data_IF_914877496250
#
_entry.id   IF_914877496250
#
_cell.length_a   1.000
_cell.length_b   1.000
_cell.length_c   1.000
_cell.angle_alpha   90.00
_cell.angle_beta   90.00
_cell.angle_gamma   90.00
#
_symmetry.space_group_name_H-M   'P 1'
#
loop_
_entity.id
_entity.type
_entity.pdbx_description
1 polymer ?
#
# COMPACT_ATOMS: atom_id res chain seq x y z
N UNK A 1 -0.46 -6.51 22.14
CA UNK A 1 0.42 -6.48 20.97
C UNK A 1 -0.38 -6.54 19.51
N UNK A 2 -0.36 -5.87 18.68
CA UNK A 2 -0.68 -5.86 16.76
C UNK A 2 0.07 -6.69 16.08
N UNK A 3 -0.38 -7.46 15.43
CA UNK A 3 0.04 -7.95 14.43
C UNK A 3 -0.59 -8.00 12.91
N UNK A 4 0.45 -8.02 11.99
CA UNK A 4 0.06 -7.10 10.68
C UNK A 4 0.64 -8.93 9.74
N UNK A 5 0.02 -8.37 8.64
CA UNK A 5 0.69 -9.71 7.21
C UNK A 5 0.81 -8.48 6.10
N UNK A 6 1.49 -9.04 5.37
CA UNK A 6 1.64 -8.28 4.10
C UNK A 6 1.19 -8.63 2.88
N UNK A 7 0.31 -7.87 1.81
CA UNK A 7 -0.56 -8.06 1.05
C UNK A 7 0.00 -9.59 0.29
N UNK A 8 0.75 -9.27 -0.12
CA UNK A 8 1.58 -10.06 -1.27
C UNK A 8 1.97 -11.53 -0.52
N UNK A 9 1.39 -12.11 0.75
CA UNK A 9 1.57 -13.24 1.73
C UNK A 9 -0.11 -14.13 0.50
N UNK A 10 -0.68 -13.02 0.17
CA UNK A 10 -1.98 -13.59 0.02
C UNK A 10 -2.26 -14.09 -1.64
N UNK A 11 -1.32 -13.43 -2.23
CA UNK A 11 -1.31 -12.88 -3.81
C UNK A 11 -0.12 -13.66 -4.18
N UNK A 12 -0.14 -14.18 -5.64
CA UNK A 12 1.38 -14.56 -6.36
C UNK A 12 1.21 -13.57 -7.38
N UNK A 13 0.34 -12.75 -7.49
CA UNK A 13 -0.29 -11.90 -8.15
C UNK A 13 0.93 -10.85 -7.81
N UNK A 14 0.77 -9.31 -8.83
CA UNK A 14 0.75 -7.92 -8.39
C UNK A 14 0.16 -7.11 -8.40
N UNK A 15 -1.05 -7.69 -8.77
CA UNK A 15 -2.23 -7.30 -8.98
C UNK A 15 -2.99 -8.25 -7.60
N UNK A 16 -3.77 -7.06 -6.71
CA UNK A 16 -4.51 -7.48 -5.62
C UNK A 16 -6.38 -6.74 -5.50
N UNK A 17 -6.77 -7.88 -4.77
CA UNK A 17 -8.30 -7.02 -4.36
C UNK A 17 -8.03 -6.84 -2.87
N UNK A 18 -7.69 -5.32 -2.05
CA UNK A 18 -7.34 -5.43 -1.06
C UNK A 18 -9.02 -5.78 -0.02
N UNK A 19 -9.89 -5.62 -1.03
CA UNK A 19 -11.11 -5.62 -0.41
C UNK A 19 -11.11 -7.61 0.26
N UNK A 20 -10.99 -8.26 -0.65
CA UNK A 20 -10.54 -9.84 -0.56
C UNK A 20 -9.68 -9.83 0.85
N UNK A 21 -8.53 -9.36 0.58
CA UNK A 21 -7.28 -9.51 1.24
C UNK A 21 -7.67 -9.03 2.78
N UNK A 22 -8.28 -7.96 3.17
CA UNK A 22 -8.94 -7.41 4.13
C UNK A 22 -9.53 -8.08 5.28
N UNK A 23 -10.80 -9.33 4.00
CA UNK A 23 -11.39 -10.21 4.96
C UNK A 23 -10.28 -11.21 5.01
N UNK A 24 -9.70 -11.72 4.50
CA UNK A 24 -8.48 -12.76 5.23
C UNK A 24 -7.66 -12.28 6.18
N UNK A 25 -7.07 -11.31 6.25
CA UNK A 25 -6.19 -10.68 7.68
C UNK A 25 -7.15 -10.67 8.64
N UNK A 26 -8.34 -10.35 8.74
CA UNK A 26 -9.27 -10.47 9.23
C UNK A 26 -9.55 -11.49 9.69
N UNK A 27 -9.88 -12.65 9.10
CA UNK A 27 -10.62 -13.62 9.49
C UNK A 27 -9.31 -14.80 10.34
N UNK A 28 -8.23 -14.30 9.85
CA UNK A 28 -6.63 -15.12 10.32
C UNK A 28 -6.77 -14.55 11.73
N UNK A 29 -7.03 -13.47 11.84
CA UNK A 29 -6.94 -12.79 13.33
C UNK A 29 -5.71 -11.50 13.13
N UNK A 30 -5.52 -11.06 12.28
CA UNK A 30 -4.38 -9.65 12.12
C UNK A 30 -5.10 -8.75 12.25
N UNK A 31 -4.27 -8.06 13.17
CA UNK A 31 -5.03 -6.34 13.41
C UNK A 31 -4.23 -5.23 12.29
N UNK A 32 -3.42 -5.98 10.92
CA UNK A 32 -3.00 -5.05 10.41
C UNK A 32 -2.78 -5.68 9.17
N UNK A 33 -3.18 -5.12 8.03
CA UNK A 33 -3.27 -5.00 6.29
C UNK A 33 -2.05 -4.12 5.84
N UNK A 34 -0.41 -4.72 5.71
CA UNK A 34 0.16 -4.38 4.90
C UNK A 34 -0.01 -3.92 3.46
N UNK A 35 -0.64 -3.20 3.07
CA UNK A 35 -0.53 -2.91 1.66
C UNK A 35 1.04 -2.13 0.83
N UNK A 36 0.84 -2.29 -1.00
CA UNK A 36 1.91 -2.35 -1.84
C UNK A 36 1.51 -0.28 -1.88
N UNK A 37 2.46 0.38 -1.42
CA UNK A 37 2.23 1.56 -1.77
C UNK A 37 2.20 2.18 -3.57
N UNK A 38 3.31 1.75 -4.07
CA UNK A 38 2.34 1.86 -5.17
C UNK A 38 1.40 1.68 -6.09
N UNK A 39 0.65 0.53 -5.13
CA UNK A 39 -1.11 0.57 -6.16
C UNK A 39 -1.93 1.54 -5.40
N UNK A 40 -1.59 2.52 -4.44
CA UNK A 40 -2.02 3.94 -4.27
C UNK A 40 -2.07 5.36 -5.20
N UNK A 41 -1.29 4.68 -5.74
CA UNK A 41 -0.84 5.65 -6.86
C UNK A 41 -2.16 5.43 -8.47
N UNK A 42 -2.66 4.56 -8.61
CA UNK A 42 -3.21 3.55 -9.52
C UNK A 42 -4.65 3.40 -8.94
N UNK A 43 -5.08 3.57 -7.91
CA UNK A 43 -6.48 4.01 -7.04
C UNK A 43 -7.10 5.46 -7.18
N UNK A 44 -8.36 5.48 -7.18
CA UNK A 44 -8.88 6.80 -7.32
C UNK A 44 -9.04 7.14 -5.87
N UNK A 45 -9.52 8.26 -5.50
CA UNK A 45 -9.41 8.89 -4.18
C UNK A 45 -11.03 8.33 -3.33
N UNK A 46 -11.88 7.85 -4.19
CA UNK A 46 -12.65 7.28 -3.92
C UNK A 46 -12.68 5.77 -3.42
N UNK A 47 -11.54 5.04 -4.41
CA UNK A 47 -11.55 3.41 -3.84
C UNK A 47 -10.47 3.62 -2.93
N UNK A 48 -9.74 4.49 -2.43
CA UNK A 48 -8.80 4.69 -1.30
C UNK A 48 -9.61 4.52 0.20
N UNK A 49 -10.84 5.86 0.20
CA UNK A 49 -11.77 5.75 1.25
C UNK A 49 -12.78 4.76 1.20
N UNK A 50 -13.20 3.77 0.45
CA UNK A 50 -14.09 2.31 0.21
C UNK A 50 -13.21 1.62 1.01
N UNK A 51 -11.82 1.81 0.38
CA UNK A 51 -10.94 0.82 1.27
C UNK A 51 -10.77 0.78 2.76
N UNK A 52 -10.37 2.34 2.90
CA UNK A 52 -10.19 2.48 4.34
C UNK A 52 -11.88 2.67 5.42
N UNK A 53 -12.50 2.75 4.84
CA UNK A 53 -13.91 2.38 5.30
C UNK A 53 -14.32 1.39 5.61
N UNK A 54 -14.06 0.62 4.81
CA UNK A 54 -13.95 -1.46 4.81
C UNK A 54 -13.22 -2.12 5.97
N UNK A 55 -12.23 -1.47 6.12
CA UNK A 55 -11.04 -1.67 6.98
C UNK A 55 -11.44 -1.21 8.34
N UNK A 56 -11.68 -0.24 8.62
CA UNK A 56 -12.16 0.33 9.88
C UNK A 56 -13.34 -0.26 10.55
N UNK A 57 -14.31 -0.50 9.45
CA UNK A 57 -15.59 -1.50 9.69
C UNK A 57 -14.99 -3.06 10.28
N UNK A 58 -14.05 -3.17 9.73
CA UNK A 58 -13.54 -4.29 10.22
C UNK A 58 -12.55 -4.90 10.94
N UNK A 59 -12.32 -3.34 11.94
CA UNK A 59 -11.27 -2.96 13.08
C UNK A 59 -9.56 -3.44 12.38
N UNK A 60 -9.56 -3.06 11.39
CA UNK A 60 -8.23 -3.61 10.45
C UNK A 60 -7.61 -2.28 10.19
N UNK A 61 -6.13 -2.11 10.68
CA UNK A 61 -5.48 -1.29 10.78
C UNK A 61 -4.57 -1.08 9.41
N UNK A 62 -4.64 -0.08 8.06
CA UNK A 62 -3.79 -0.21 7.04
C UNK A 62 -2.19 0.50 7.15
N UNK A 63 -1.44 -0.38 6.92
CA UNK A 63 -0.28 0.10 6.60
C UNK A 63 0.23 0.34 4.93
N UNK A 64 1.38 0.99 5.09
CA UNK A 64 1.94 0.74 3.56
C UNK A 64 3.41 0.66 3.38
N UNK A 65 3.58 -0.34 2.49
CA UNK A 65 5.01 -0.44 2.01
C UNK A 65 5.69 0.26 1.29
N UNK A 66 6.57 0.33 1.07
CA UNK A 66 7.44 0.96 -0.28
C UNK A 66 8.26 0.33 -0.76
N UNK A 67 8.00 -0.25 -2.46
CA UNK A 67 9.09 -0.43 -3.24
C UNK A 67 9.58 -0.04 -4.76
N UNK A 68 10.34 0.97 -5.06
CA UNK A 68 9.98 1.80 -5.98
C UNK A 68 10.34 0.78 -6.99
N UNK A 69 9.99 0.92 -8.18
CA UNK A 69 10.63 0.55 -9.37
C UNK A 69 11.92 1.20 -9.47
N UNK A 70 12.70 0.39 -10.38
CA UNK A 70 14.06 0.48 -10.81
C UNK A 70 14.21 2.19 -11.24
N UNK A 71 13.37 2.87 -12.17
CA UNK A 71 13.58 4.12 -12.76
C UNK A 71 13.07 5.33 -11.53
N UNK A 72 13.03 4.53 -10.70
CA UNK A 72 12.30 5.78 -9.13
C UNK A 72 13.31 5.60 -8.18
N UNK A 73 14.51 5.77 -8.06
CA UNK A 73 15.44 5.11 -7.13
C UNK A 73 16.32 6.57 -6.36
N UNK A 74 16.01 6.62 -5.54
CA UNK A 74 16.39 7.77 -4.29
C UNK A 74 17.69 7.46 -4.06
N UNK A 75 18.44 6.21 -4.19
CA UNK A 75 19.55 6.15 -4.13
C UNK A 75 20.47 6.21 -5.14
N UNK A 76 20.03 6.31 -6.10
CA UNK A 76 20.43 6.54 -7.69
C UNK A 76 21.71 7.98 -7.70
N UNK A 77 22.78 7.60 -8.33
CA UNK A 77 24.07 8.64 -8.80
C UNK A 77 23.06 9.23 -9.95
N UNK A 78 22.77 8.62 -10.62
CA UNK A 78 21.37 9.53 -12.07
C UNK A 78 20.62 10.72 -10.96
N UNK A 79 20.80 11.49 -11.50
CA UNK A 79 19.73 12.74 -10.75
C UNK A 79 18.15 12.41 -11.45
N UNK A 80 18.05 12.26 -12.46
CA UNK A 80 16.61 11.97 -13.31
C UNK A 80 16.12 10.86 -12.58
N UNK A 81 16.86 9.83 -12.23
CA UNK A 81 16.60 8.57 -11.55
C UNK A 81 15.67 8.83 -9.93
N UNK A 82 16.71 9.79 -9.30
CA UNK A 82 16.86 10.40 -8.20
C UNK A 82 15.64 11.14 -7.69
N UNK A 83 15.26 11.96 -8.61
CA UNK A 83 14.46 12.66 -9.13
C UNK A 83 13.00 12.18 -8.92
N UNK A 84 13.02 10.83 -9.87
CA UNK A 84 11.69 10.14 -10.10
C UNK A 84 11.26 9.58 -8.65
N UNK A 85 12.01 9.40 -8.21
CA UNK A 85 12.25 8.23 -6.85
C UNK A 85 11.68 9.10 -5.86
N UNK A 86 11.96 10.28 -5.70
CA UNK A 86 11.46 11.61 -4.95
C UNK A 86 10.05 12.10 -5.25
N UNK A 87 9.41 11.96 -6.32
CA UNK A 87 8.57 12.26 -6.68
C UNK A 87 7.55 10.88 -6.49
N UNK A 88 7.87 10.08 -6.60
CA UNK A 88 7.22 8.52 -6.50
C UNK A 88 6.62 8.31 -4.84
N UNK A 89 7.47 8.87 -4.38
CA UNK A 89 7.64 8.29 -2.56
C UNK A 89 6.54 9.59 -1.97
N UNK A 90 7.03 10.59 -2.81
CA UNK A 90 5.79 12.22 -2.36
C UNK A 90 4.45 12.16 -2.43
N UNK A 91 4.59 11.15 -4.03
CA UNK A 91 2.90 11.34 -4.23
C UNK A 91 2.18 10.13 -3.55
N UNK A 92 3.07 9.17 -3.00
CA UNK A 92 2.39 7.82 -2.31
C UNK A 92 2.04 8.59 -0.69
N UNK A 93 2.71 9.41 0.24
CA UNK A 93 2.45 10.15 0.82
C UNK A 93 1.12 10.67 0.95
N UNK A 94 1.21 11.91 -0.30
CA UNK A 94 0.15 12.66 -0.23
C UNK A 94 -0.93 12.00 -0.37
N UNK A 95 -0.87 10.56 -1.13
CA UNK A 95 -2.37 9.91 -1.62
C UNK A 95 -2.77 9.28 0.09
N UNK A 96 -1.93 8.76 0.61
CA UNK A 96 -1.81 8.35 2.11
C UNK A 96 -2.58 8.93 2.74
N UNK A 97 -2.41 10.18 3.00
CA UNK A 97 -2.56 11.05 4.02
C UNK A 97 -4.01 11.85 4.61
N UNK A 98 -4.81 11.32 3.05
CA UNK A 98 -5.92 12.23 2.96
C UNK A 98 -7.10 11.41 3.37
#
# INVERSE_FOLDING_TARGET
MKFGTLYAYWTRDWEADYFKIADKCKKAGFDVMEIGGGHLLDMSDAEIERLRDYCRDLGLTISCNIGPPKHCDISSSDPVKRQNGVDWVTGIHVRWSR
#
